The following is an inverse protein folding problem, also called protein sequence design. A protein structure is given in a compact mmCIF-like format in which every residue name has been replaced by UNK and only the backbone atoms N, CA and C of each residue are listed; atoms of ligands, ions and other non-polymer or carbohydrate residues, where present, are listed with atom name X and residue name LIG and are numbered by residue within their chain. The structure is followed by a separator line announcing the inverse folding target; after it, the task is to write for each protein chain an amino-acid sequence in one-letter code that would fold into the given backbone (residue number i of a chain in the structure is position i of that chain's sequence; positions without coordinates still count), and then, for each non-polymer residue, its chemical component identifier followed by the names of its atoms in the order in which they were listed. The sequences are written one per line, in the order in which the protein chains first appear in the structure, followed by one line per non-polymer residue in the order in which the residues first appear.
data_IF_561137347537
#
_entry.id   IF_561137347537
#
_cell.length_a   1.000
_cell.length_b   1.000
_cell.length_c   1.000
_cell.angle_alpha   90.00
_cell.angle_beta   90.00
_cell.angle_gamma   90.00
#
_symmetry.space_group_name_H-M   'P 1'
#
loop_
_entity.id
_entity.type
_entity.pdbx_description
1 polymer ?
#
# COMPACT_ATOMS: atom_id res chain seq x y z
N UNK A 1 -13.12 -14.11 -3.39
CA UNK A 1 -11.80 -14.66 -3.11
C UNK A 1 -10.85 -13.63 -2.88
N UNK A 2 -11.00 -12.50 -3.28
CA UNK A 2 -9.68 -11.25 -2.87
C UNK A 2 -9.92 -10.61 -1.68
N UNK A 3 -11.39 -10.80 -1.39
CA UNK A 3 -11.53 -9.58 -0.03
C UNK A 3 -10.82 -10.29 1.16
N UNK A 4 -11.39 -11.94 1.17
CA UNK A 4 -11.07 -12.71 2.43
C UNK A 4 -9.55 -12.74 2.75
N UNK A 5 -8.39 -12.56 1.80
CA UNK A 5 -7.09 -12.78 1.48
C UNK A 5 -6.83 -10.89 2.43
N UNK A 6 -7.33 -9.82 1.38
CA UNK A 6 -7.05 -8.46 1.96
C UNK A 6 -7.24 -8.30 3.34
N UNK A 7 -8.42 -8.83 3.92
CA UNK A 7 -8.76 -8.55 5.37
C UNK A 7 -8.08 -9.26 6.18
N UNK A 8 -6.82 -10.49 5.43
CA UNK A 8 -6.08 -11.05 6.90
C UNK A 8 -4.75 -10.20 6.38
N UNK A 9 -4.74 -9.77 5.40
CA UNK A 9 -3.11 -8.73 4.99
C UNK A 9 -3.38 -7.81 5.81
N UNK A 10 -4.20 -7.14 5.61
CA UNK A 10 -4.77 -5.88 6.75
C UNK A 10 -4.87 -5.85 8.39
N UNK A 11 -5.24 -7.26 9.06
CA UNK A 11 -5.20 -7.66 10.21
C UNK A 11 -3.27 -7.63 10.83
N UNK A 12 -3.01 -7.89 9.62
CA UNK A 12 -1.05 -7.80 10.29
C UNK A 12 -0.69 -6.50 10.48
N UNK A 13 -1.27 -5.59 10.01
CA UNK A 13 -1.00 -4.14 10.80
C UNK A 13 -1.51 -3.76 11.90
N UNK A 14 -0.69 -3.79 13.18
CA UNK A 14 -1.22 -3.38 14.14
C UNK A 14 0.11 -2.26 14.58
N UNK A 15 -0.95 -1.19 15.37
CA UNK A 15 -0.61 -0.46 16.40
C UNK A 15 -0.16 -0.84 18.01
N UNK A 16 0.85 -0.56 18.25
CA UNK A 16 0.75 -0.73 19.22
C UNK A 16 0.50 -1.72 19.92
N UNK A 17 0.58 -3.03 19.12
CA UNK A 17 0.30 -4.38 19.13
C UNK A 17 -1.51 -4.64 19.47
N UNK A 18 -1.91 -3.78 19.22
CA UNK A 18 -3.33 -3.90 18.63
C UNK A 18 -3.80 -3.73 17.27
N UNK A 19 -4.86 -4.47 16.58
CA UNK A 19 -5.28 -4.74 15.15
C UNK A 19 -5.56 -2.73 14.77
N UNK A 20 -5.08 -2.36 13.18
CA UNK A 20 -5.58 -1.51 13.01
C UNK A 20 -7.10 -1.81 12.11
N UNK A 21 -8.13 -0.95 13.08
CA UNK A 21 -9.41 -1.66 12.23
C UNK A 21 -9.73 -0.37 11.36
N UNK A 22 -8.60 0.23 11.01
CA UNK A 22 -9.70 1.18 9.91
C UNK A 22 -8.64 0.38 8.68
N UNK A 23 -7.13 -0.21 8.73
CA UNK A 23 -6.71 -0.93 7.68
C UNK A 23 -7.31 -2.41 7.50
N UNK A 24 -8.39 -2.99 8.43
CA UNK A 24 -9.24 -3.55 8.26
C UNK A 24 -10.53 -3.68 7.27
N UNK A 25 -10.69 -2.59 7.48
CA UNK A 25 -11.74 -2.33 6.63
C UNK A 25 -11.56 -1.51 5.39
N UNK A 26 -10.21 -1.24 4.72
CA UNK A 26 -9.55 -0.79 4.30
C UNK A 26 -9.60 0.85 3.97
N UNK A 27 -10.20 1.62 5.49
CA UNK A 27 -10.19 3.08 5.07
C UNK A 27 -9.29 3.81 5.47
N UNK A 28 -9.83 5.11 5.16
CA UNK A 28 -8.16 5.77 5.82
C UNK A 28 -8.89 6.37 7.23
N UNK A 29 -8.23 6.58 8.08
CA UNK A 29 -8.32 7.00 9.86
C UNK A 29 -8.84 8.40 9.98
N UNK A 30 -8.88 9.09 8.66
CA UNK A 30 -9.87 11.00 8.61
C UNK A 30 -10.99 10.33 7.67
N UNK A 31 -11.16 9.58 7.53
CA UNK A 31 -12.81 9.28 6.68
C UNK A 31 -13.83 9.34 7.49
N UNK A 32 -14.82 9.72 6.92
CA UNK A 32 -16.03 9.95 7.70
C UNK A 32 -16.48 8.92 7.58
N UNK A 33 -17.61 8.78 9.28
CA UNK A 33 -18.33 7.83 9.58
C UNK A 33 -19.31 7.06 8.48
N UNK A 34 -19.80 8.34 7.58
CA UNK A 34 -20.71 7.51 6.86
C UNK A 34 -19.91 6.67 5.64
N UNK A 35 -18.78 6.73 5.58
CA UNK A 35 -17.66 6.22 4.38
C UNK A 35 -17.64 4.66 4.86
N UNK A 36 -17.28 4.92 6.31
CA UNK A 36 -16.98 3.63 7.22
C UNK A 36 -18.10 2.98 6.89
N UNK A 37 -19.53 3.54 7.60
CA UNK A 37 -20.51 2.48 6.91
C UNK A 37 -20.89 1.60 5.96
N UNK A 38 -20.56 2.08 4.83
CA UNK A 38 -20.71 1.51 3.52
C UNK A 38 -20.06 0.52 2.96
N UNK A 39 -18.61 1.25 3.46
CA UNK A 39 -17.67 0.15 3.58
C UNK A 39 -17.45 -0.84 4.20
N UNK A 40 -17.76 -1.22 4.90
CA UNK A 40 -18.38 -2.16 5.72
C UNK A 40 -19.87 -2.71 5.65
N UNK A 41 -20.70 -2.52 5.57
CA UNK A 41 -22.01 -3.34 4.73
C UNK A 41 -21.70 -3.77 3.09
N UNK A 42 -20.76 -3.34 2.74
CA UNK A 42 -20.09 -3.86 1.58
C UNK A 42 -19.21 -5.44 1.56
N UNK A 43 -18.09 -5.13 2.47
CA UNK A 43 -17.19 -6.03 3.10
C UNK A 43 -18.21 -7.10 3.58
N UNK A 44 -19.56 -6.88 4.79
CA UNK A 44 -20.02 -7.58 5.40
C UNK A 44 -20.54 -9.03 4.23
N UNK A 45 -21.16 -7.78 3.47
CA UNK A 45 -21.89 -8.76 2.10
C UNK A 45 -21.10 -9.46 1.47
N UNK A 46 -19.91 -9.21 0.89
CA UNK A 46 -18.32 -10.19 0.42
C UNK A 46 -18.25 -11.05 0.76
N UNK A 47 -18.15 -11.05 2.44
CA UNK A 47 -17.63 -11.95 3.53
C UNK A 47 -18.59 -12.85 4.15
N UNK A 48 -20.34 -12.44 3.91
CA UNK A 48 -20.86 -13.55 4.72
C UNK A 48 -21.01 -14.67 4.80
N UNK A 49 -21.07 -15.41 5.54
CA UNK A 49 -20.55 -17.15 5.40
C UNK A 49 -21.84 -17.74 4.31
N UNK A 50 -22.91 -17.22 4.80
CA UNK A 50 -23.73 -17.90 3.61
C UNK A 50 -23.65 -17.51 2.15
N UNK A 51 -23.11 -16.78 1.73
CA UNK A 51 -22.53 -16.14 0.23
C UNK A 51 -21.38 -16.44 -0.11
N UNK A 52 -20.47 -16.71 1.07
CA UNK A 52 -19.06 -16.92 0.90
C UNK A 52 -18.57 -18.14 1.42
N UNK A 53 -18.47 -18.76 0.98
CA UNK A 53 -17.98 -20.75 1.50
C UNK A 53 -16.57 -20.73 1.54
N UNK A 54 -15.49 -19.45 1.20
CA UNK A 54 -14.25 -20.16 1.24
C UNK A 54 -13.75 -20.06 2.48
N UNK A 55 -13.05 -20.74 2.65
CA UNK A 55 -11.75 -21.26 3.65
C UNK A 55 -11.34 -19.69 4.06
N UNK A 56 -11.90 -19.73 5.82
CA UNK A 56 -11.73 -18.50 6.18
C UNK A 56 -12.30 -17.01 6.05
N UNK A 57 -13.55 -16.92 5.54
CA UNK A 57 -14.46 -16.02 4.88
C UNK A 57 -14.76 -15.29 6.91
N UNK A 58 -15.29 -16.58 7.45
CA UNK A 58 -16.26 -16.74 8.67
C UNK A 58 -15.13 -15.50 9.70
N UNK A 59 -13.78 -15.79 9.86
CA UNK A 59 -12.73 -15.44 10.36
C UNK A 59 -12.55 -13.70 9.31
N UNK A 60 -12.44 -13.66 8.30
CA UNK A 60 -12.30 -12.33 7.90
C UNK A 60 -13.63 -11.23 8.11
N UNK A 61 -14.51 -12.37 8.11
CA UNK A 61 -16.39 -11.33 8.53
C UNK A 61 -15.85 -11.30 9.77
N UNK A 62 -15.63 -11.72 10.75
CA UNK A 62 -15.54 -11.51 12.31
C UNK A 62 -14.17 -10.03 12.50
N UNK A 63 -13.43 -10.33 11.91
CA UNK A 63 -12.52 -9.13 11.77
C UNK A 63 -13.09 -7.79 11.51
N UNK A 64 -13.74 -7.62 10.25
CA UNK A 64 -14.55 -6.51 9.76
C UNK A 64 -15.43 -6.16 10.74
N UNK A 65 -16.48 -6.91 11.83
CA UNK A 65 -17.27 -6.77 12.40
C UNK A 65 -16.74 -6.16 13.58
N UNK A 66 -15.68 -6.64 14.29
CA UNK A 66 -14.85 -6.45 15.36
C UNK A 66 -14.39 -4.70 14.91
N UNK A 67 -13.63 -4.47 14.18
CA UNK A 67 -13.60 -3.21 13.65
C UNK A 67 -14.55 -1.99 13.93
N UNK A 68 -15.72 -2.96 13.13
CA UNK A 68 -17.17 -1.86 12.89
C UNK A 68 -17.43 -1.59 14.63
N UNK A 69 -17.30 -2.97 15.29
CA UNK A 69 -17.86 -2.27 16.84
C UNK A 69 -17.18 -1.12 17.37
N UNK A 70 -15.54 -1.01 16.99
CA UNK A 70 -15.08 0.33 17.67
C UNK A 70 -14.96 1.47 17.02
N UNK A 71 -15.61 1.31 15.68
CA UNK A 71 -15.77 2.60 15.06
C UNK A 71 -17.02 2.88 14.85
N UNK A 72 -18.17 2.45 14.97
CA UNK A 72 -19.36 2.61 14.94
C UNK A 72 -19.74 3.60 15.94
N UNK A 73 -19.18 3.12 17.13
CA UNK A 73 -19.36 4.14 18.40
C UNK A 73 -18.13 5.20 18.55
N UNK A 74 -19.10 6.68 18.27
CA UNK A 74 -18.21 7.45 18.56
C UNK A 74 -16.95 7.85 19.76
N UNK A 75 -17.37 7.61 20.69
CA UNK A 75 -16.78 7.25 21.81
C UNK A 75 -15.64 6.25 21.73
N UNK A 76 -15.83 5.02 21.68
CA UNK A 76 -14.91 4.18 21.09
C UNK A 76 -14.02 4.64 20.39
N UNK A 77 -14.66 5.22 19.06
CA UNK A 77 -13.52 5.72 18.02
C UNK A 77 -12.59 6.61 18.10
N UNK A 78 -13.03 7.64 19.16
CA UNK A 78 -12.48 8.52 19.74
C UNK A 78 -11.44 8.23 20.43
N UNK A 79 -11.39 7.28 21.61
CA UNK A 79 -10.42 6.93 22.17
C UNK A 79 -9.60 5.84 21.39
N UNK A 80 -10.09 4.80 20.80
CA UNK A 80 -8.93 4.49 19.71
C UNK A 80 -8.25 5.19 19.28
N UNK A 81 -8.77 6.45 18.45
CA UNK A 81 -7.91 7.33 18.02
C UNK A 81 -7.14 8.27 18.64
N UNK A 82 -7.55 8.44 19.95
CA UNK A 82 -6.40 8.97 20.68
C UNK A 82 -5.11 8.15 21.35
N UNK A 83 -5.32 6.71 21.55
CA UNK A 83 -4.39 5.76 21.71
C UNK A 83 -3.53 5.76 20.65
N UNK A 84 -4.11 5.44 19.12
CA UNK A 84 -3.52 4.97 18.28
C UNK A 84 -2.28 6.27 17.76
N UNK A 85 -2.93 7.80 17.83
CA UNK A 85 -2.12 9.10 17.70
C UNK A 85 -0.94 9.21 19.00
N UNK A 86 -0.90 8.89 20.03
CA UNK A 86 -0.14 8.76 21.19
C UNK A 86 0.97 8.11 20.79
N UNK A 87 0.77 7.02 19.85
CA UNK A 87 2.39 5.92 19.44
C UNK A 87 2.58 6.07 18.54
N UNK A 88 1.15 6.84 17.41
CA UNK A 88 1.71 7.22 16.16
C UNK A 88 3.10 8.66 16.40
N UNK A 89 2.68 9.33 17.16
CA UNK A 89 3.70 10.64 17.98
C UNK A 89 5.28 10.43 17.72
N UNK A 90 5.62 9.21 17.71
CA UNK A 90 7.17 8.05 18.24
C UNK A 90 7.96 8.13 16.84
N UNK A 91 6.80 8.37 15.91
CA UNK A 91 7.36 7.73 14.36
C UNK A 91 6.75 9.26 13.23
N UNK A 92 6.21 10.16 14.19
CA UNK A 92 5.90 11.31 13.12
C UNK A 92 7.29 12.92 13.45
N UNK A 93 8.68 12.48 13.33
CA UNK A 93 9.33 13.59 12.99
C UNK A 93 9.93 13.23 11.42
N UNK A 94 9.45 13.95 10.54
CA UNK A 94 9.41 14.48 9.63
C UNK A 94 8.96 13.10 8.16
N UNK A 95 7.82 13.45 7.76
CA UNK A 95 7.45 12.85 6.48
C UNK A 95 6.56 11.81 6.41
N UNK A 96 5.20 12.20 6.70
CA UNK A 96 3.83 10.84 6.08
C UNK A 96 2.84 11.27 5.52
N UNK A 97 2.91 12.21 4.20
CA UNK A 97 2.34 12.14 3.03
C UNK A 97 2.51 11.36 2.36
N UNK A 98 1.32 10.52 1.56
CA UNK A 98 1.57 8.90 0.55
C UNK A 98 1.59 7.84 1.28
N UNK A 99 0.61 7.52 2.57
CA UNK A 99 0.06 5.85 2.97
C UNK A 99 -1.66 6.04 1.94
N UNK A 100 -2.06 6.99 0.86
CA UNK A 100 -2.95 6.35 0.47
C UNK A 100 -2.95 6.54 -1.24
N UNK A 101 -2.02 5.72 -1.49
CA UNK A 101 -2.18 5.55 -2.90
C UNK A 101 -1.45 3.71 -2.89
N UNK A 102 -1.47 3.22 -2.18
CA UNK A 102 -1.34 1.76 -1.60
C UNK A 102 -2.69 0.51 -2.02
N UNK A 103 -3.62 1.15 -2.09
CA UNK A 103 -4.82 0.47 -2.88
C UNK A 103 -5.38 0.90 -4.27
N UNK A 104 -4.30 1.08 -5.27
CA UNK A 104 -4.00 0.98 -6.34
C UNK A 104 -2.65 -0.35 -6.24
N UNK A 105 -3.95 -1.47 -7.04
CA UNK A 105 -3.69 -2.52 -7.75
C UNK A 105 -1.92 -2.69 -7.45
N UNK A 106 -1.91 -3.69 -6.97
CA UNK A 106 -0.86 -4.84 -6.18
C UNK A 106 0.57 -4.80 -7.64
N UNK A 107 0.94 -3.69 -7.97
CA UNK A 107 2.29 -3.74 -8.01
C UNK A 107 2.93 -3.14 -6.67
N UNK A 108 4.27 -3.80 -6.42
CA UNK A 108 5.67 -3.18 -5.72
C UNK A 108 5.62 -2.42 -7.08
N UNK A 109 5.70 -1.05 -6.83
CA UNK A 109 6.88 -0.29 -7.55
C UNK A 109 8.01 -0.62 -8.26
N UNK A 110 8.08 -1.71 -8.91
CA UNK A 110 9.21 -1.93 -9.29
C UNK A 110 10.28 -1.12 -9.02
N UNK A 111 10.97 -1.36 -7.77
CA UNK A 111 11.94 -0.85 -7.45
C UNK A 111 12.80 -0.12 -8.33
N UNK A 112 12.39 0.81 -9.32
CA UNK A 112 13.51 1.09 -10.25
C UNK A 112 14.15 2.53 -10.15
N UNK A 113 15.00 2.24 -10.99
CA UNK A 113 16.60 3.73 -10.68
C UNK A 113 16.40 3.91 -12.20
N UNK A 114 16.62 5.14 -12.55
CA UNK A 114 17.13 6.05 -13.61
C UNK A 114 19.15 5.57 -13.60
N UNK A 115 19.33 5.09 -14.78
CA UNK A 115 20.59 5.38 -15.20
C UNK A 115 21.17 6.15 -16.53
N UNK A 116 22.36 6.51 -16.69
CA UNK A 116 23.00 6.89 -17.68
C UNK A 116 23.95 6.24 -18.59
N UNK A 117 23.88 5.99 -20.04
CA UNK A 117 24.96 5.06 -20.53
C UNK A 117 25.75 6.30 -20.79
N UNK A 118 27.25 5.83 -20.17
CA UNK A 118 28.30 7.21 -20.07
C UNK A 118 28.95 7.13 -21.15
N UNK A 119 28.95 6.33 -22.63
CA UNK A 119 29.10 6.43 -23.61
C UNK A 119 28.34 7.30 -24.71
N UNK A 120 26.65 7.15 -24.32
CA UNK A 120 26.11 7.76 -25.52
C UNK A 120 24.98 8.85 -24.90
N UNK A 121 24.94 8.45 -23.47
CA UNK A 121 24.36 9.60 -22.95
C UNK A 121 22.87 9.24 -22.37
N UNK A 122 22.64 8.01 -22.99
CA UNK A 122 21.33 7.59 -23.21
C UNK A 122 20.33 7.60 -21.84
N UNK A 123 19.84 7.74 -21.30
CA UNK A 123 18.99 7.30 -20.09
C UNK A 123 18.16 6.26 -20.25
N UNK A 124 18.48 5.28 -19.25
CA UNK A 124 17.35 3.72 -19.31
C UNK A 124 16.71 4.05 -18.04
N UNK A 125 15.75 3.41 -17.57
CA UNK A 125 14.92 2.93 -15.99
C UNK A 125 15.22 1.32 -16.21
N UNK A 126 15.74 0.73 -14.90
CA UNK A 126 16.33 0.07 -14.62
C UNK A 126 15.66 -0.76 -13.46
N UNK A 127 15.16 -1.77 -12.75
CA UNK A 127 15.49 -2.43 -11.56
C UNK A 127 16.19 -2.69 -10.38
N UNK A 128 15.92 -1.74 -9.43
CA UNK A 128 17.14 -1.44 -8.00
C UNK A 128 17.98 -2.86 -8.56
N UNK A 129 17.44 -4.08 -8.39
CA UNK A 129 18.86 -5.13 -8.40
C UNK A 129 19.44 -5.10 -9.35
N UNK A 130 19.77 -4.10 -10.35
CA UNK A 130 20.80 -4.03 -11.17
C UNK A 130 21.55 -2.90 -10.91
N UNK A 131 21.54 -2.34 -9.84
CA UNK A 131 22.63 -0.77 -9.34
C UNK A 131 23.82 -1.88 -9.26
N UNK A 132 24.83 -0.53 -9.67
CA UNK A 132 26.21 -1.43 -9.86
C UNK A 132 26.44 -2.78 -10.64
N UNK A 133 25.71 -3.10 -11.50
CA UNK A 133 25.78 -4.04 -12.20
C UNK A 133 25.92 -3.47 -13.92
N UNK A 134 27.22 -4.58 -14.39
CA UNK A 134 27.51 -4.19 -16.04
C UNK A 134 26.24 -4.40 -16.31
N UNK A 135 25.74 -3.15 -17.66
CA UNK A 135 24.36 -3.23 -18.49
C UNK A 135 25.28 -3.17 -19.80
N UNK A 136 24.33 -3.73 -20.80
CA UNK A 136 24.87 -3.41 -21.97
C UNK A 136 23.65 -2.29 -22.74
N UNK A 137 24.74 -1.17 -23.11
CA UNK A 137 23.49 0.30 -23.97
C UNK A 137 23.29 -0.40 -25.19
N UNK A 138 21.76 -0.40 -25.14
CA UNK A 138 20.82 -0.81 -26.36
C UNK A 138 21.18 0.22 -27.75
N UNK A 139 21.79 1.32 -27.16
CA UNK A 139 21.79 2.98 -28.51
C UNK A 139 23.34 2.36 -28.98
N UNK A 140 24.51 2.53 -28.19
CA UNK A 140 25.76 2.22 -28.65
C UNK A 140 26.95 1.26 -28.15
N UNK A 141 26.16 0.26 -27.71
CA UNK A 141 26.25 -1.43 -27.23
C UNK A 141 27.31 -1.01 -26.17
N UNK A 142 27.71 -0.32 -26.14
CA UNK A 142 28.73 -0.04 -24.88
C UNK A 142 28.67 -0.94 -23.55
N UNK A 143 29.45 -1.42 -22.50
CA UNK A 143 29.12 -2.18 -21.73
C UNK A 143 29.18 -0.71 -20.72
N UNK A 144 28.24 -0.02 -19.32
CA UNK A 144 28.51 0.45 -18.74
C UNK A 144 28.51 -0.02 -17.36
N UNK A 145 28.44 0.64 -15.72
CA UNK A 145 28.07 0.87 -14.87
C UNK A 145 27.04 1.27 -14.64
N UNK A 146 25.30 0.69 -13.99
CA UNK A 146 24.98 1.13 -13.96
C UNK A 146 24.30 1.83 -12.74
N UNK A 147 24.45 3.01 -12.75
CA UNK A 147 24.13 4.10 -11.49
C UNK A 147 23.19 5.10 -11.33
N UNK A 148 22.69 5.19 -10.03
CA UNK A 148 21.41 5.70 -9.72
C UNK A 148 21.76 7.46 -10.37
N UNK A 149 21.01 8.22 -10.85
CA UNK A 149 21.10 9.67 -11.63
C UNK A 149 19.43 9.95 -10.48
N UNK A 150 20.30 10.77 -9.94
CA UNK A 150 18.47 11.28 -8.82
C UNK A 150 17.47 12.16 -9.39
N UNK A 151 17.38 12.24 -10.53
CA UNK A 151 16.79 13.47 -11.38
C UNK A 151 16.23 12.72 -12.58
N UNK A 152 15.21 12.50 -12.27
CA UNK A 152 13.96 12.20 -13.41
C UNK A 152 13.90 13.30 -14.47
N UNK A 153 13.54 12.97 -15.45
CA UNK A 153 13.14 13.95 -16.83
C UNK A 153 11.52 14.32 -16.40
N UNK A 154 10.93 15.81 -16.03
CA UNK A 154 9.87 16.37 -15.83
C UNK A 154 8.95 15.55 -17.03
N UNK A 155 9.65 14.98 -18.42
CA UNK A 155 8.41 15.18 -19.02
C UNK A 155 8.79 13.46 -19.88
N UNK A 156 8.61 12.83 -19.70
CA UNK A 156 9.11 11.66 -20.30
C UNK A 156 7.54 10.11 -20.04
N UNK A 157 7.07 10.98 -20.88
CA UNK A 157 5.52 9.58 -21.44
C UNK A 157 6.43 8.61 -21.49
N UNK A 158 6.16 6.87 -20.47
CA UNK A 158 6.37 6.20 -20.38
C UNK A 158 5.94 5.46 -21.82
N UNK A 159 6.93 5.03 -23.13
CA UNK A 159 6.50 4.30 -23.73
C UNK A 159 6.15 2.26 -23.18
N UNK A 160 4.81 2.27 -22.90
CA UNK A 160 4.34 1.28 -22.81
C UNK A 160 4.85 0.29 -24.04
N UNK A 161 5.47 -0.95 -23.85
CA UNK A 161 5.45 -1.92 -24.52
C UNK A 161 5.39 -2.76 -23.90
N UNK A 162 4.89 -4.05 -24.56
CA UNK A 162 3.92 -5.21 -24.14
C UNK A 162 4.48 -6.80 -23.48
#
# INVERSE_FOLDING_TARGET
MVATFGVYIASEAKINGEFDFYSILGMDPFAEKSKLKKQYKKMAVLLHPDKNKTVGADGAFKLISEAWTHLSNSVKRSSYDRRRNLYAGHAAGAGGYDIYSKFAVSHSRLDTFWTVCTTCRVQYEYLRKYVNKRLSCKNCRGIFIAVETGVAPDNASSPRDP
#
